data_IF_126012572232
#
_entry.id   IF_126012572232
#
_cell.length_a   1.000
_cell.length_b   1.000
_cell.length_c   1.000
_cell.angle_alpha   90.00
_cell.angle_beta   90.00
_cell.angle_gamma   90.00
#
_symmetry.space_group_name_H-M   'P 1'
#
loop_
_entity.id
_entity.type
_entity.pdbx_description
1 polymer ?
#
# COMPACT_ATOMS: atom_id res chain seq x y z
N UNK A 1 6.25 19.20 4.86
CA UNK A 1 6.89 17.84 4.02
C UNK A 1 7.26 17.97 3.14
N UNK A 2 8.55 17.48 2.85
CA UNK A 2 8.99 16.78 1.57
C UNK A 2 8.59 16.02 0.78
N UNK A 3 8.27 15.89 -0.61
CA UNK A 3 6.99 15.04 -1.32
C UNK A 3 8.63 15.03 -2.34
N UNK A 4 8.82 13.48 -2.89
CA UNK A 4 9.98 13.68 -4.08
C UNK A 4 9.04 11.79 -5.07
N UNK A 5 9.09 13.16 -5.55
CA UNK A 5 8.52 12.30 -7.19
C UNK A 5 9.70 10.77 -7.74
N UNK A 6 9.13 10.19 -7.75
CA UNK A 6 9.82 8.86 -8.66
C UNK A 6 8.89 8.10 -9.56
N UNK A 7 9.93 7.93 -10.75
CA UNK A 7 8.79 7.41 -11.84
C UNK A 7 9.30 5.63 -12.22
N UNK A 8 8.16 5.20 -12.57
CA UNK A 8 7.74 3.63 -12.26
C UNK A 8 7.09 3.45 -13.39
N UNK A 9 7.31 2.35 -13.82
CA UNK A 9 6.87 1.63 -15.22
C UNK A 9 5.19 0.80 -14.48
N UNK A 10 4.13 0.45 -15.02
CA UNK A 10 3.15 0.14 -14.28
C UNK A 10 3.58 -1.16 -13.86
N UNK A 11 4.22 -1.85 -14.69
CA UNK A 11 4.73 -3.23 -14.06
C UNK A 11 5.57 -3.02 -12.81
N UNK A 12 6.14 -1.73 -12.26
CA UNK A 12 6.85 -1.82 -10.88
C UNK A 12 6.18 -1.12 -9.89
N UNK A 13 5.23 -0.55 -10.52
CA UNK A 13 4.19 -0.02 -9.14
C UNK A 13 3.32 -1.41 -8.68
N UNK A 14 2.79 -1.88 -9.64
CA UNK A 14 2.54 -3.60 -9.73
C UNK A 14 2.85 -3.83 -8.08
N UNK A 15 3.96 -4.65 -8.74
CA UNK A 15 4.91 -5.08 -7.67
C UNK A 15 5.44 -4.45 -6.72
N UNK A 16 6.05 -2.84 -6.59
CA UNK A 16 6.08 -2.02 -5.36
C UNK A 16 4.66 -2.27 -4.41
N UNK A 17 3.04 -2.61 -4.86
CA UNK A 17 2.11 -2.36 -4.50
C UNK A 17 1.56 -3.38 -4.01
N UNK A 18 2.21 -4.96 -4.08
CA UNK A 18 2.08 -5.99 -3.84
C UNK A 18 2.89 -6.36 -2.39
N UNK A 19 4.43 -5.92 -2.71
CA UNK A 19 5.40 -6.03 -1.69
C UNK A 19 4.85 -5.50 -0.33
N UNK A 20 4.20 -4.08 -0.69
CA UNK A 20 3.97 -3.34 0.39
C UNK A 20 2.96 -3.66 1.08
N UNK A 21 1.98 -4.47 0.53
CA UNK A 21 0.98 -4.92 0.88
C UNK A 21 1.68 -6.31 2.14
N UNK A 22 2.18 -7.14 1.20
CA UNK A 22 2.68 -8.32 1.98
C UNK A 22 3.06 -7.41 3.40
N UNK A 23 4.17 -6.67 3.14
CA UNK A 23 5.18 -6.15 4.51
C UNK A 23 3.97 -5.39 5.31
N UNK A 24 2.95 -5.10 5.21
CA UNK A 24 2.06 -4.47 5.82
C UNK A 24 1.15 -5.60 6.65
N UNK A 25 1.13 -6.48 5.91
CA UNK A 25 0.52 -7.68 6.65
C UNK A 25 1.44 -8.30 7.53
N UNK A 26 2.45 -8.13 7.39
CA UNK A 26 3.70 -9.03 8.36
C UNK A 26 3.78 -8.25 9.55
N UNK A 27 3.96 -6.71 9.36
CA UNK A 27 4.06 -5.89 10.67
C UNK A 27 2.42 -5.83 11.49
N UNK A 28 1.41 -6.14 10.81
CA UNK A 28 0.16 -6.08 11.65
C UNK A 28 0.00 -7.50 12.25
N UNK A 29 -0.08 -8.79 11.67
CA UNK A 29 -0.34 -10.04 11.77
C UNK A 29 0.79 -10.87 12.67
N UNK A 30 1.83 -10.50 11.81
CA UNK A 30 3.23 -11.65 12.53
C UNK A 30 3.89 -11.16 12.75
N UNK A 31 4.61 -10.18 13.26
CA UNK A 31 5.68 -9.48 13.38
C UNK A 31 5.32 -9.54 15.27
N UNK A 32 4.01 -8.80 15.75
CA UNK A 32 3.64 -8.88 17.43
C UNK A 32 3.59 -10.19 17.91
N UNK A 33 4.03 -11.28 16.86
CA UNK A 33 3.93 -12.51 17.80
C UNK A 33 5.02 -12.98 18.29
N UNK A 34 6.46 -12.31 17.02
CA UNK A 34 7.73 -12.34 17.35
C UNK A 34 8.21 -11.82 19.04
N UNK A 35 9.11 -12.52 19.61
CA UNK A 35 9.74 -12.47 20.87
C UNK A 35 10.63 -10.52 20.73
N UNK A 36 10.74 -10.32 21.12
CA UNK A 36 11.05 -8.75 21.46
C UNK A 36 10.49 -7.32 20.17
N UNK A 37 9.48 -8.14 19.71
CA UNK A 37 8.99 -7.28 18.83
C UNK A 37 8.28 -5.92 19.83
N UNK A 38 8.91 -4.72 19.02
CA UNK A 38 8.60 -3.13 19.49
C UNK A 38 7.44 -2.80 18.17
N UNK A 39 6.31 -2.32 19.25
CA UNK A 39 4.82 -2.22 18.12
C UNK A 39 5.68 -0.57 17.53
N UNK A 40 5.42 0.29 16.13
CA UNK A 40 5.41 1.36 15.88
C UNK A 40 4.35 1.76 15.16
N UNK A 41 3.08 2.10 15.95
CA UNK A 41 2.03 2.43 15.70
C UNK A 41 1.71 4.21 14.75
N UNK A 42 3.14 4.59 14.83
CA UNK A 42 2.83 6.18 13.54
C UNK A 42 3.06 5.52 12.58
N UNK A 43 4.14 4.25 11.88
CA UNK A 43 4.67 3.68 10.76
C UNK A 43 3.59 2.72 10.58
N UNK A 44 2.98 2.29 11.10
CA UNK A 44 2.08 1.17 10.78
C UNK A 44 0.88 1.82 9.93
N UNK A 45 0.31 2.82 10.97
CA UNK A 45 -0.72 3.72 10.61
C UNK A 45 -0.41 4.51 9.27
N UNK A 46 1.01 5.31 9.12
CA UNK A 46 1.40 5.42 7.46
C UNK A 46 1.38 4.90 6.55
N UNK A 47 1.95 3.56 7.07
CA UNK A 47 2.11 1.64 6.22
C UNK A 47 0.28 2.07 5.27
N UNK A 48 -0.51 2.08 5.98
CA UNK A 48 -1.64 1.49 6.10
C UNK A 48 -2.02 2.93 4.96
N UNK A 49 -1.93 3.67 4.87
CA UNK A 49 -2.29 4.84 3.78
C UNK A 49 -1.64 4.66 2.88
N UNK A 50 -0.40 4.59 2.87
CA UNK A 50 0.61 4.59 1.85
C UNK A 50 0.53 3.12 1.09
N UNK A 51 -0.19 1.73 1.24
CA UNK A 51 -0.53 1.06 0.82
C UNK A 51 -2.21 1.14 -0.54
N UNK A 52 -2.75 1.78 0.78
CA UNK A 52 -4.24 2.27 -0.44
C UNK A 52 -3.93 3.67 -1.18
N UNK A 53 -2.98 4.04 -1.03
CA UNK A 53 -2.64 5.17 -2.18
C UNK A 53 -2.00 4.08 -3.72
N UNK A 54 -0.86 3.03 -3.28
CA UNK A 54 -0.38 2.51 -3.69
C UNK A 54 -1.64 1.60 -4.71
N UNK A 55 -2.43 1.18 -4.24
CA UNK A 55 -3.46 0.27 -4.52
C UNK A 55 -4.36 0.76 -5.85
N UNK A 56 -4.54 2.14 -5.66
CA UNK A 56 -5.14 3.00 -6.18
C UNK A 56 -4.91 3.66 -7.12
N UNK A 57 -3.18 4.11 -7.40
CA UNK A 57 -2.65 4.53 -8.11
C UNK A 57 -2.20 3.21 -9.07
N UNK A 58 -2.13 2.00 -8.76
CA UNK A 58 -1.86 0.93 -9.57
C UNK A 58 -3.02 0.58 -10.01
N UNK A 59 -4.61 0.59 -10.06
CA UNK A 59 -5.60 0.49 -10.20
C UNK A 59 -5.45 1.24 -11.36
N UNK A 60 -5.88 2.33 -11.41
CA UNK A 60 -5.31 3.70 -12.72
C UNK A 60 -4.39 3.61 -13.56
N UNK A 61 -3.11 2.99 -13.39
CA UNK A 61 -2.09 2.46 -14.44
C UNK A 61 -2.77 1.18 -15.02
N UNK A 62 -3.79 0.59 -14.52
CA UNK A 62 -3.85 -0.36 -14.93
C UNK A 62 -5.14 -0.40 -15.90
N UNK A 63 -5.54 0.88 -15.92
CA UNK A 63 -6.82 1.23 -16.59
C UNK A 63 -8.41 0.38 -15.83
N UNK A 64 -7.97 0.45 -14.38
CA UNK A 64 -9.24 0.36 -13.80
C UNK A 64 -9.62 1.02 -13.29
N UNK A 65 -11.12 1.61 -13.10
CA UNK A 65 -11.80 2.52 -12.68
C UNK A 65 -11.94 2.26 -11.64
N UNK A 66 -11.75 2.64 -10.15
CA UNK A 66 -12.50 2.69 -8.80
C UNK A 66 -14.07 2.71 -9.22
N UNK A 67 -14.74 1.94 -8.37
CA UNK A 67 -16.34 2.14 -8.63
C UNK A 67 -17.06 2.73 -7.73
N UNK A 68 -17.64 3.67 -8.19
CA UNK A 68 -17.63 4.48 -7.17
C UNK A 68 -19.39 4.26 -6.81
N UNK A 69 -19.99 4.32 -6.07
CA UNK A 69 -21.08 3.90 -6.53
C UNK A 69 -21.65 2.50 -6.92
N UNK A 70 -21.01 2.71 -7.54
CA UNK A 70 -21.42 1.20 -8.31
C UNK A 70 -21.72 1.56 -9.52
N UNK A 71 -22.12 2.37 -9.92
CA UNK A 71 -22.48 2.73 -10.71
C UNK A 71 -22.02 2.11 -11.83
N UNK A 72 -22.09 1.89 -12.35
CA UNK A 72 -22.12 1.82 -13.10
C UNK A 72 -21.87 1.50 -13.52
N UNK A 73 -21.94 1.33 -13.75
CA UNK A 73 -21.87 1.46 -14.50
C UNK A 73 -21.82 0.94 -15.26
#
# INVERSE_FOLDING_TARGET
MTHITVKLTAKELELLSSLASDQLFRREFIDPRLPGYKSNPADLSLGKKLVERLRVTTDRAKGIVPRRNGITA
#
